data_IF_255938370753
#
_entry.id   IF_255938370753
#
_cell.length_a   1.000
_cell.length_b   1.000
_cell.length_c   1.000
_cell.angle_alpha   90.00
_cell.angle_beta   90.00
_cell.angle_gamma   90.00
#
_symmetry.space_group_name_H-M   'P 1'
#
loop_
_entity.id
_entity.type
_entity.pdbx_description
1 polymer ?
#
# COMPACT_ATOMS: atom_id res chain seq x y z
N UNK A 1 -15.43 18.84 -7.54
CA UNK A 1 -15.18 18.38 -6.69
C UNK A 1 -14.48 17.30 -6.06
N UNK A 2 -14.24 16.41 -6.74
CA UNK A 2 -12.98 14.72 -7.02
C UNK A 2 -12.19 15.52 -7.30
N UNK A 3 -11.60 16.12 -8.11
CA UNK A 3 -10.34 16.69 -8.82
C UNK A 3 -8.97 17.10 -7.68
N UNK A 4 -9.77 17.96 -6.79
CA UNK A 4 -8.89 18.35 -6.12
C UNK A 4 -8.42 17.70 -5.06
N UNK A 5 -8.92 16.30 -4.65
CA UNK A 5 -8.87 15.47 -3.76
C UNK A 5 -7.74 14.74 -4.23
N UNK A 6 -8.03 14.16 -5.76
CA UNK A 6 -7.23 13.27 -6.46
C UNK A 6 -5.93 13.47 -6.99
N UNK A 7 -5.42 14.98 -6.57
CA UNK A 7 -4.25 15.61 -6.73
C UNK A 7 -3.42 15.37 -5.45
N UNK A 8 -4.03 15.77 -4.54
CA UNK A 8 -3.67 15.82 -3.18
C UNK A 8 -3.56 14.26 -2.76
N UNK A 9 -3.67 13.32 -2.99
CA UNK A 9 -3.57 12.03 -2.86
C UNK A 9 -2.34 11.10 -3.86
N UNK A 10 -1.67 12.01 -4.25
CA UNK A 10 -0.57 11.29 -5.29
C UNK A 10 0.84 11.59 -4.79
N UNK A 11 2.06 10.80 -5.08
CA UNK A 11 2.89 10.60 -4.51
C UNK A 11 3.81 11.25 -5.65
N UNK A 12 4.38 12.55 -4.97
CA UNK A 12 5.41 13.22 -5.75
C UNK A 12 6.60 12.51 -6.74
N UNK A 13 7.21 11.27 -6.19
CA UNK A 13 8.26 10.69 -6.52
C UNK A 13 7.94 9.57 -7.91
N UNK A 14 6.47 9.26 -7.75
CA UNK A 14 5.91 8.34 -8.99
C UNK A 14 4.70 8.67 -10.02
N UNK A 15 4.38 10.11 -8.99
CA UNK A 15 2.68 10.78 -9.71
C UNK A 15 1.81 10.02 -9.72
N UNK A 16 1.95 8.88 -9.24
CA UNK A 16 0.64 8.12 -8.73
C UNK A 16 0.00 8.14 -7.52
N UNK A 17 -1.01 7.57 -7.10
CA UNK A 17 -1.66 7.59 -5.79
C UNK A 17 -0.63 6.55 -5.13
N UNK A 18 -0.81 7.35 -3.77
CA UNK A 18 -0.49 6.51 -2.55
C UNK A 18 -0.39 5.06 -2.55
N UNK A 19 0.85 4.10 -2.69
CA UNK A 19 0.33 2.72 -2.41
C UNK A 19 1.41 2.77 -1.08
N UNK A 20 0.96 2.08 -0.02
CA UNK A 20 1.03 2.00 1.38
C UNK A 20 1.86 3.11 1.69
N UNK A 21 0.95 4.17 1.99
CA UNK A 21 1.78 5.69 2.45
C UNK A 21 1.94 5.60 3.78
N UNK A 22 3.31 6.38 3.40
CA UNK A 22 4.53 6.56 4.52
C UNK A 22 4.58 8.03 5.11
N UNK A 23 4.06 8.49 6.11
CA UNK A 23 4.70 9.57 6.60
C UNK A 23 5.49 9.95 7.09
N UNK A 24 6.77 11.38 6.74
CA UNK A 24 7.95 11.16 7.18
C UNK A 24 7.94 12.60 8.81
N UNK A 25 9.28 12.20 9.22
CA UNK A 25 9.08 13.58 10.45
C UNK A 25 9.27 14.63 10.12
N UNK A 26 8.97 15.32 8.76
CA UNK A 26 8.91 16.51 8.07
C UNK A 26 7.37 16.34 7.40
N UNK A 27 6.09 15.68 8.08
CA UNK A 27 4.84 15.34 7.55
C UNK A 27 4.59 15.44 6.13
N UNK A 28 5.88 15.25 4.88
CA UNK A 28 5.65 14.73 3.90
C UNK A 28 5.41 12.99 3.67
N UNK A 29 3.95 12.89 3.13
CA UNK A 29 3.55 11.64 2.68
C UNK A 29 4.68 10.86 1.15
N UNK A 30 4.78 9.53 1.32
CA UNK A 30 5.08 9.05 -0.08
C UNK A 30 4.92 7.60 -0.10
N UNK A 31 5.01 7.11 -1.07
CA UNK A 31 4.62 5.82 -1.05
C UNK A 31 5.55 4.81 -0.18
N UNK A 32 5.57 3.88 0.65
CA UNK A 32 6.33 3.14 1.42
C UNK A 32 7.73 2.71 0.50
N UNK A 33 7.27 1.96 -1.15
CA UNK A 33 8.61 1.63 -1.80
C UNK A 33 9.11 2.94 -2.38
N UNK A 34 8.44 4.04 -3.19
CA UNK A 34 9.41 4.81 -3.38
C UNK A 34 10.31 5.84 -2.60
N UNK A 35 10.01 5.86 -1.23
CA UNK A 35 10.58 6.64 -0.43
C UNK A 35 11.85 5.65 0.00
N UNK A 36 11.56 4.29 0.17
CA UNK A 36 12.57 3.36 0.81
C UNK A 36 13.70 3.33 -0.54
N UNK A 37 13.32 3.30 -1.97
CA UNK A 37 14.00 3.37 -2.79
C UNK A 37 15.10 4.83 -3.01
N UNK A 38 14.30 5.74 -3.21
CA UNK A 38 15.04 7.33 -2.44
C UNK A 38 15.96 6.93 -1.32
N UNK A 39 15.90 6.32 0.03
CA UNK A 39 16.80 6.43 0.78
C UNK A 39 17.84 5.45 0.78
N UNK A 40 18.04 4.90 -0.49
CA UNK A 40 19.25 4.31 -1.05
C UNK A 40 20.50 5.03 -1.47
N UNK A 41 20.09 6.00 -1.37
CA UNK A 41 20.77 7.27 -2.29
C UNK A 41 20.67 8.28 -1.25
N UNK A 42 19.86 8.84 -1.19
CA UNK A 42 20.38 9.89 0.24
C UNK A 42 19.24 10.23 1.60
N UNK A 43 19.46 10.19 2.64
CA UNK A 43 18.42 9.96 3.48
C UNK A 43 17.94 11.71 4.10
N UNK A 44 17.46 12.27 2.87
CA UNK A 44 16.86 13.15 2.85
C UNK A 44 15.15 13.44 2.45
N UNK A 45 14.71 14.37 2.87
CA UNK A 45 13.01 14.11 2.33
C UNK A 45 13.35 14.68 0.84
N UNK A 46 12.35 13.49 -0.29
CA UNK A 46 12.47 14.63 -1.74
C UNK A 46 12.01 16.12 -1.40
N UNK A 47 11.43 16.44 -0.51
CA UNK A 47 10.84 18.07 -0.75
C UNK A 47 11.53 19.12 -0.39
N UNK A 48 11.50 18.60 1.48
CA UNK A 48 12.25 20.21 2.01
C UNK A 48 13.11 19.92 2.34
N UNK A 49 14.57 18.44 1.83
CA UNK A 49 15.49 17.66 2.28
C UNK A 49 15.92 18.24 3.52
N UNK A 50 15.07 17.75 4.63
CA UNK A 50 15.48 17.37 5.73
C UNK A 50 15.50 15.98 6.23
N UNK A 51 16.29 15.94 7.18
CA UNK A 51 17.22 14.53 7.65
C UNK A 51 15.72 13.61 8.01
N UNK A 52 15.45 12.49 7.59
CA UNK A 52 14.33 12.11 7.93
C UNK A 52 15.08 10.62 8.94
N UNK A 53 14.21 11.20 10.23
CA UNK A 53 14.40 10.49 11.28
C UNK A 53 13.54 9.52 11.65
N UNK A 54 12.36 9.45 11.26
CA UNK A 54 11.05 8.57 11.40
C UNK A 54 10.61 8.61 9.75
N UNK A 55 9.79 7.02 9.94
CA UNK A 55 8.90 6.99 8.94
C UNK A 55 7.69 5.97 9.34
N UNK A 56 6.45 6.45 9.27
CA UNK A 56 4.94 5.77 9.66
C UNK A 56 3.85 6.11 8.64
N UNK A 57 3.37 4.60 8.99
CA UNK A 57 2.63 4.14 7.96
C UNK A 57 1.56 4.92 8.32
N UNK A 58 0.41 5.03 7.14
CA UNK A 58 -0.57 6.11 7.55
C UNK A 58 -1.52 5.24 7.18
N UNK A 59 -2.38 4.52 7.82
CA UNK A 59 -3.10 3.85 7.46
C UNK A 59 -4.69 4.66 7.29
N UNK A 60 -4.95 6.09 7.44
CA UNK A 60 -5.93 6.93 7.15
C UNK A 60 -5.54 7.57 5.42
N UNK A 61 -4.37 7.13 5.34
CA UNK A 61 -4.40 7.82 3.44
C UNK A 61 -4.57 6.97 2.87
N UNK A 62 -4.25 5.41 3.31
CA UNK A 62 -4.38 4.25 2.70
C UNK A 62 -5.95 3.95 2.62
N UNK A 63 -6.55 4.14 3.51
CA UNK A 63 -8.13 3.87 3.66
C UNK A 63 -9.05 4.87 3.45
N UNK A 64 -8.35 6.07 3.19
CA UNK A 64 -8.78 7.49 1.92
C UNK A 64 -8.86 6.86 0.65
N UNK A 65 -7.67 6.18 -0.01
CA UNK A 65 -7.40 6.13 -1.47
C UNK A 65 -7.80 4.93 -1.54
N UNK A 66 -8.06 3.92 -1.15
CA UNK A 66 -9.25 2.94 -1.05
C UNK A 66 -10.43 3.39 -1.18
N UNK A 67 -11.20 3.68 -0.46
CA UNK A 67 -12.39 4.36 -0.54
C UNK A 67 -12.69 5.56 -2.31
N UNK A 68 -11.67 6.22 -2.48
CA UNK A 68 -11.58 6.64 -3.87
C UNK A 68 -11.44 6.43 -4.59
N UNK A 69 -10.44 5.30 -4.76
CA UNK A 69 -10.18 4.24 -5.78
C UNK A 69 -11.60 3.56 -6.15
N UNK A 70 -12.46 2.97 -5.55
CA UNK A 70 -13.70 2.49 -5.16
C UNK A 70 -14.81 3.29 -6.11
N UNK A 71 -14.30 4.47 -6.20
CA UNK A 71 -15.80 5.54 -7.40
C UNK A 71 -14.67 5.67 -8.17
N UNK A 72 -13.64 5.15 -8.86
CA UNK A 72 -12.86 5.79 -10.02
C UNK A 72 -13.24 4.63 -11.32
N UNK A 73 -12.66 5.28 -12.37
CA UNK A 73 -13.07 4.22 -13.78
C UNK A 73 -12.39 2.96 -13.46
N UNK A 74 -12.90 1.72 -14.24
CA UNK A 74 -12.11 0.17 -14.38
C UNK A 74 -10.45 0.76 -14.45
N UNK A 75 -10.65 1.42 -15.45
CA UNK A 75 -9.16 1.55 -16.21
C UNK A 75 -8.27 2.05 -15.09
N UNK A 76 -8.45 3.19 -14.38
CA UNK A 76 -8.14 3.29 -13.22
C UNK A 76 -7.50 2.52 -12.12
N UNK A 77 -8.47 1.74 -12.22
CA UNK A 77 -8.67 0.69 -10.92
C UNK A 77 -7.53 -0.84 -11.16
N UNK A 78 -7.70 -0.90 -12.66
CA UNK A 78 -6.66 -1.95 -13.25
C UNK A 78 -5.12 -1.40 -13.35
N UNK A 79 -4.94 -0.04 -13.70
CA UNK A 79 -3.61 0.14 -13.15
C UNK A 79 -3.06 0.42 -12.12
N UNK A 80 -4.25 1.04 -10.97
CA UNK A 80 -3.13 0.56 -10.05
C UNK A 80 -3.15 -0.81 -9.17
N UNK A 81 -4.25 -1.54 -9.78
CA UNK A 81 -3.53 -3.04 -9.45
C UNK A 81 -1.98 -3.59 -9.63
N UNK A 82 -1.82 -2.76 -11.51
CA UNK A 82 -0.51 -3.27 -11.95
C UNK A 82 0.74 -3.08 -11.15
N UNK A 83 0.51 -1.68 -10.86
CA UNK A 83 1.60 -1.13 -9.85
C UNK A 83 2.12 -1.66 -9.07
N UNK A 84 0.72 -2.23 -7.99
CA UNK A 84 0.15 -2.86 -6.59
C UNK A 84 1.42 -3.81 -6.94
N UNK A 85 0.89 -4.93 -7.81
CA UNK A 85 1.44 -6.04 -8.22
C UNK A 85 2.88 -6.17 -8.28
N UNK A 86 3.80 -5.35 -9.27
CA UNK A 86 4.89 -4.87 -10.00
C UNK A 86 5.72 -4.54 -8.40
N UNK A 87 5.08 -3.71 -7.60
CA UNK A 87 5.87 -3.48 -6.23
C UNK A 87 6.19 -4.44 -5.07
N UNK A 88 4.98 -5.06 -5.28
CA UNK A 88 5.77 -6.13 -4.56
C UNK A 88 6.28 -7.77 -4.64
N UNK A 89 6.37 -7.74 -6.45
CA UNK A 89 7.48 -8.36 -7.02
C UNK A 89 8.30 -8.16 -7.01
N UNK A 90 8.76 -6.47 -7.13
CA UNK A 90 9.68 -5.93 -6.81
C UNK A 90 10.70 -5.85 -5.19
N UNK A 91 9.83 -5.80 -4.50
CA UNK A 91 10.00 -5.90 -2.91
C UNK A 91 10.41 -7.44 -2.46
N UNK A 92 9.25 -8.73 -3.11
CA UNK A 92 9.75 -9.97 -2.80
C UNK A 92 11.48 -10.20 -3.50
N UNK A 93 11.49 -9.70 -4.23
CA UNK A 93 13.09 -9.71 -5.13
C UNK A 93 13.93 -9.40 -4.33
N UNK A 94 13.83 -8.37 -3.56
CA UNK A 94 14.97 -7.57 -2.95
C UNK A 94 15.05 -9.00 -1.53
N UNK A 95 13.97 -8.97 -0.50
CA UNK A 95 13.75 -9.36 0.44
C UNK A 95 14.47 -11.25 0.52
N UNK A 96 14.55 -11.95 -0.82
CA UNK A 96 15.57 -13.29 -1.23
C UNK A 96 16.72 -13.10 -1.50
N UNK A 97 17.51 -13.08 -0.68
CA UNK A 97 18.71 -14.19 0.02
C UNK A 97 18.52 -14.48 1.12
N UNK A 98 18.40 -16.39 1.05
CA UNK A 98 18.48 -16.57 1.91
C UNK A 98 18.00 -16.88 3.00
N UNK A 99 16.67 -17.02 4.03
CA UNK A 99 15.99 -17.56 5.19
C UNK A 99 14.75 -18.05 4.74
N UNK A 100 15.04 -19.90 4.82
CA UNK A 100 13.75 -20.60 4.86
C UNK A 100 13.06 -19.96 6.40
N UNK A 101 12.04 -19.71 6.42
CA UNK A 101 11.34 -19.60 7.12
C UNK A 101 10.72 -18.17 8.28
N UNK A 102 10.16 -17.73 7.87
CA UNK A 102 8.92 -16.79 8.74
C UNK A 102 7.82 -16.19 8.18
N UNK A 103 6.77 -16.37 7.96
CA UNK A 103 5.38 -16.39 7.64
C UNK A 103 5.25 -14.91 7.19
N UNK A 104 4.75 -14.13 5.76
CA UNK A 104 3.72 -14.13 5.11
C UNK A 104 3.03 -12.94 5.67
N UNK A 105 3.99 -11.90 6.36
CA UNK A 105 2.57 -10.76 6.47
C UNK A 105 2.85 -10.25 5.52
N UNK A 106 1.66 -10.15 4.67
CA UNK A 106 1.59 -9.81 2.97
C UNK A 106 0.12 -10.05 3.49
N UNK A 107 -0.54 -8.84 3.01
CA UNK A 107 -1.90 -8.55 2.47
C UNK A 107 -3.19 -8.13 3.56
N UNK A 108 -3.04 -6.91 3.91
CA UNK A 108 -4.75 -6.30 4.33
C UNK A 108 -5.02 -5.95 3.14
N UNK A 109 -4.41 -5.97 1.74
CA UNK A 109 -5.41 -5.01 0.49
C UNK A 109 -5.87 -6.56 -0.63
N UNK A 110 -4.96 -7.80 -0.69
CA UNK A 110 -5.30 -8.73 -1.32
C UNK A 110 -6.77 -9.36 -0.73
N UNK A 111 -6.94 -9.57 0.82
CA UNK A 111 -8.60 -9.70 1.16
C UNK A 111 -9.29 -9.75 0.61
N UNK A 112 -9.60 -8.19 -0.19
CA UNK A 112 -10.76 -7.77 -0.31
C UNK A 112 -11.53 -8.05 -2.00
N UNK A 113 -10.12 -8.20 -3.07
CA UNK A 113 -10.48 -8.34 -4.12
C UNK A 113 -10.46 -9.52 -4.82
N UNK A 114 -10.46 -11.00 -3.74
CA UNK A 114 -10.57 -12.12 -4.04
C UNK A 114 -12.24 -12.41 -4.21
N UNK A 115 -13.11 -11.59 -3.74
CA UNK A 115 -14.56 -12.01 -3.48
C UNK A 115 -15.49 -11.50 -4.45
N UNK A 116 -14.89 -11.17 -5.65
CA UNK A 116 -15.96 -10.48 -6.83
C UNK A 116 -15.80 -11.61 -7.92
N UNK A 117 -15.74 -12.99 -8.14
CA UNK A 117 -15.98 -13.68 -9.33
C UNK A 117 -16.57 -14.91 -8.80
N UNK A 118 -17.87 -15.39 -8.66
CA UNK A 118 -18.36 -16.80 -9.48
C UNK A 118 -20.18 -16.80 -9.01
N UNK A 119 -20.92 -17.18 -9.96
CA UNK A 119 -22.52 -17.65 -9.92
C UNK A 119 -22.73 -18.25 -8.70
N UNK A 120 -24.02 -18.26 -8.13
CA UNK A 120 -25.16 -19.18 -7.47
C UNK A 120 -24.35 -20.73 -7.19
N UNK A 121 -24.63 -21.10 -5.90
CA UNK A 121 -25.13 -22.30 -5.38
C UNK A 121 -25.14 -22.81 -4.15
N UNK A 122 -25.86 -22.65 -3.06
CA UNK A 122 -26.07 -22.72 -1.58
C UNK A 122 -25.01 -23.87 -1.12
N UNK A 123 -24.83 -23.77 -0.17
CA UNK A 123 -24.74 -24.70 1.20
C UNK A 123 -24.02 -24.63 2.63
N UNK A 124 -23.96 -24.51 3.67
CA UNK A 124 -23.83 -23.99 4.97
C UNK A 124 -22.65 -24.24 5.53
N UNK A 125 -22.35 -23.18 6.41
CA UNK A 125 -21.35 -22.92 7.43
C UNK A 125 -19.96 -23.88 7.61
N UNK A 126 -19.24 -22.99 8.30
CA UNK A 126 -18.44 -23.21 9.26
C UNK A 126 -17.31 -22.25 9.89
N UNK A 127 -17.33 -21.49 11.11
CA UNK A 127 -16.89 -20.39 11.60
C UNK A 127 -15.26 -20.81 11.93
N UNK A 128 -14.21 -19.94 11.21
CA UNK A 128 -12.92 -19.34 12.21
C UNK A 128 -12.89 -18.09 12.49
N UNK A 129 -12.67 -18.24 14.08
CA UNK A 129 -12.48 -17.27 14.82
C UNK A 129 -10.63 -16.81 14.81
N UNK A 130 -10.09 -16.30 13.85
CA UNK A 130 -8.70 -16.02 14.46
C UNK A 130 -7.88 -14.63 14.96
N UNK A 131 -8.01 -15.13 16.20
CA UNK A 131 -7.70 -13.63 17.41
C UNK A 131 -6.09 -13.61 17.32
N UNK A 132 -5.48 -12.91 16.82
CA UNK A 132 -3.86 -12.76 16.23
C UNK A 132 -3.84 -11.32 15.85
N UNK A 133 -2.65 -10.45 16.46
CA UNK A 133 -2.43 -10.54 17.60
C UNK A 133 -2.56 -9.15 18.09
N UNK A 134 -2.38 -8.78 19.80
CA UNK A 134 -1.33 -7.67 20.54
C UNK A 134 -0.35 -8.24 20.11
N UNK A 135 0.56 -7.17 20.11
CA UNK A 135 1.84 -6.36 20.05
C UNK A 135 2.25 -5.40 20.68
N UNK A 136 2.58 -4.99 21.61
CA UNK A 136 2.35 -3.89 22.48
C UNK A 136 1.74 -2.37 21.79
#
# INVERSE_FOLDING_TARGET
MNDVLENELQCTICSEHFIEAVTLNCVHSFCSYCINEWMKRKIECPIFRQEIKSKTRSLVLDNCIERMVEKLNVEMKEHLLTLIRERKEKWNALVKPATDNDSCVISSICSILSMSSCDSKDSEEDSYYDKSYYII
#
